data_IF_665674999812
#
_entry.id   IF_665674999812
#
_cell.length_a   1.000
_cell.length_b   1.000
_cell.length_c   1.000
_cell.angle_alpha   90.00
_cell.angle_beta   90.00
_cell.angle_gamma   90.00
#
_symmetry.space_group_name_H-M   'P 1'
#
loop_
_entity.id
_entity.type
_entity.pdbx_description
1 polymer ?
#
# COMPACT_ATOMS: atom_id res chain seq x y z
N UNK A 1 -15.51 -13.14 -5.04
CA UNK A 1 -14.88 -12.45 -3.68
C UNK A 1 -15.49 -11.19 -3.71
N UNK A 2 -15.68 -11.19 -1.80
CA UNK A 2 -16.73 -10.40 -1.39
C UNK A 2 -16.01 -9.60 -0.48
N UNK A 3 -15.52 -8.04 -0.52
CA UNK A 3 -14.88 -7.30 0.06
C UNK A 3 -15.25 -6.05 0.53
N UNK A 4 -15.64 -6.11 1.95
CA UNK A 4 -16.01 -5.34 2.77
C UNK A 4 -15.29 -3.79 2.90
N UNK A 5 -14.62 -2.67 2.49
CA UNK A 5 -13.94 -1.87 2.72
C UNK A 5 -14.35 -0.93 4.12
N UNK A 6 -14.22 -1.27 5.24
CA UNK A 6 -14.55 -0.41 6.44
C UNK A 6 -13.48 1.04 6.36
N UNK A 7 -14.14 1.92 6.12
CA UNK A 7 -13.20 3.20 6.55
C UNK A 7 -13.57 3.81 7.71
N UNK A 8 -12.57 4.63 8.58
CA UNK A 8 -12.27 5.09 9.99
C UNK A 8 -11.97 6.25 9.14
N UNK A 9 -12.54 7.61 9.46
CA UNK A 9 -11.71 8.49 8.89
C UNK A 9 -10.83 9.22 10.40
N UNK A 10 -9.63 9.54 9.85
CA UNK A 10 -8.59 10.33 11.01
C UNK A 10 -8.46 11.52 10.65
N UNK A 11 -8.88 12.23 11.49
CA UNK A 11 -8.65 14.09 11.32
C UNK A 11 -7.17 14.47 11.87
N UNK A 12 -6.94 13.78 13.07
CA UNK A 12 -5.59 14.05 13.47
C UNK A 12 -5.08 12.66 13.86
N UNK A 13 -3.68 13.14 14.30
CA UNK A 13 -2.75 11.94 14.89
C UNK A 13 -2.05 12.95 16.11
N UNK A 14 -2.20 12.44 16.81
CA UNK A 14 -1.53 12.88 18.21
C UNK A 14 -0.16 10.99 18.80
N UNK A 15 0.75 11.95 19.36
CA UNK A 15 1.06 10.86 20.22
C UNK A 15 0.59 11.25 22.02
N UNK A 16 0.22 9.55 22.18
CA UNK A 16 -0.51 9.14 23.32
C UNK A 16 0.39 8.13 23.91
N UNK A 17 -0.10 7.89 25.72
CA UNK A 17 0.47 6.95 26.38
C UNK A 17 -0.57 5.70 25.73
N UNK A 18 -1.06 5.47 24.75
CA UNK A 18 -1.67 4.04 24.07
C UNK A 18 -2.00 4.20 22.95
N UNK A 19 -1.98 3.35 21.70
CA UNK A 19 -2.27 3.46 20.29
C UNK A 19 -3.89 2.85 20.09
N UNK A 20 -4.65 4.02 19.89
CA UNK A 20 -6.44 3.98 19.84
C UNK A 20 -6.63 4.91 19.03
N UNK A 21 -7.66 4.66 18.46
CA UNK A 21 -8.51 5.63 17.62
C UNK A 21 -9.55 6.06 18.36
N UNK A 22 -9.88 7.51 18.89
CA UNK A 22 -10.81 8.15 19.20
C UNK A 22 -11.58 9.43 18.72
N UNK A 23 -12.39 9.50 18.91
CA UNK A 23 -13.66 10.80 18.50
C UNK A 23 -12.43 11.61 16.90
N UNK A 24 -12.00 10.58 15.91
CA UNK A 24 -11.13 10.69 14.66
C UNK A 24 -9.66 10.84 15.15
N UNK A 25 -9.37 10.59 15.99
CA UNK A 25 -8.28 11.26 16.03
C UNK A 25 -7.46 9.66 16.62
N UNK A 26 -6.37 9.22 15.49
CA UNK A 26 -5.59 8.40 15.89
C UNK A 26 -4.16 8.50 16.99
N UNK A 27 -4.42 8.34 18.11
CA UNK A 27 -3.29 7.95 19.23
C UNK A 27 -2.31 7.32 18.75
N UNK A 28 -0.96 7.56 19.05
CA UNK A 28 0.47 6.66 18.96
C UNK A 28 0.95 6.58 20.20
N UNK A 29 1.00 4.91 20.24
CA UNK A 29 1.93 5.01 21.55
C UNK A 29 3.75 5.02 20.82
N UNK A 30 3.98 6.34 21.20
CA UNK A 30 5.69 6.40 20.35
C UNK A 30 6.55 5.14 20.31
N UNK A 31 6.69 4.81 21.85
CA UNK A 31 7.75 3.92 22.69
C UNK A 31 7.03 2.83 21.92
N UNK A 32 6.05 2.13 22.21
CA UNK A 32 5.78 1.00 21.60
C UNK A 32 5.93 0.65 19.76
N UNK A 33 5.75 1.92 19.39
CA UNK A 33 6.07 1.68 18.11
C UNK A 33 7.66 1.39 17.34
N UNK A 34 8.31 2.15 17.97
CA UNK A 34 10.11 2.29 17.78
C UNK A 34 10.22 0.74 18.83
N UNK A 35 9.67 0.22 19.67
CA UNK A 35 9.87 -0.99 20.29
C UNK A 35 9.89 -2.05 19.23
N UNK A 36 8.58 -2.05 18.80
CA UNK A 36 8.34 -3.01 17.66
C UNK A 36 9.19 -3.09 16.66
N UNK A 37 9.71 -2.06 15.76
CA UNK A 37 10.12 -1.59 14.55
C UNK A 37 11.88 -2.11 14.93
N UNK A 38 12.48 -2.06 16.42
CA UNK A 38 13.70 -2.15 16.79
C UNK A 38 14.09 -3.72 17.09
N UNK A 39 13.22 -4.02 16.98
CA UNK A 39 13.34 -5.88 16.90
C UNK A 39 14.21 -6.19 15.17
N UNK A 40 14.41 -5.38 14.56
CA UNK A 40 14.80 -5.64 13.48
C UNK A 40 16.52 -4.70 13.40
N UNK A 41 17.39 -6.27 14.08
CA UNK A 41 18.84 -6.05 14.38
C UNK A 41 19.41 -5.40 13.35
N UNK A 42 18.87 -5.01 12.05
CA UNK A 42 19.83 -4.37 11.15
C UNK A 42 19.27 -2.87 11.19
N UNK A 43 18.85 -2.43 12.09
CA UNK A 43 18.17 -0.93 12.47
C UNK A 43 19.33 -0.36 13.78
N UNK A 44 19.65 0.82 13.10
CA UNK A 44 20.87 1.81 14.59
C UNK A 44 19.97 1.84 15.51
N UNK A 45 18.72 2.93 14.82
CA UNK A 45 17.98 3.72 15.73
C UNK A 45 16.70 3.91 14.75
N UNK A 46 15.69 4.08 15.36
CA UNK A 46 14.36 3.96 15.37
C UNK A 46 13.85 5.29 16.19
N UNK A 47 12.80 6.18 15.13
CA UNK A 47 12.23 7.30 15.69
C UNK A 47 11.19 7.68 14.95
N UNK A 48 10.05 8.08 15.15
CA UNK A 48 8.63 8.50 15.06
C UNK A 48 8.30 10.37 15.26
N UNK A 49 7.77 10.78 14.00
CA UNK A 49 7.26 12.01 13.80
C UNK A 49 6.04 12.18 13.35
N UNK A 50 5.60 12.97 13.79
CA UNK A 50 3.63 13.57 13.40
C UNK A 50 4.29 14.79 12.03
N UNK A 51 3.66 14.79 11.20
CA UNK A 51 3.21 15.74 10.22
C UNK A 51 2.21 16.09 9.68
N UNK A 52 1.61 16.86 9.95
CA UNK A 52 -0.09 17.28 9.82
C UNK A 52 0.12 18.22 8.84
N UNK A 53 -1.36 17.94 7.82
CA UNK A 53 -1.27 19.56 6.88
C UNK A 53 -1.51 20.64 7.32
N UNK A 54 -0.76 21.73 6.18
CA UNK A 54 -0.72 22.80 6.71
C UNK A 54 0.74 22.94 7.54
N UNK A 55 1.61 22.17 8.46
CA UNK A 55 2.61 22.43 9.59
C UNK A 55 3.90 22.64 8.50
N UNK A 56 4.63 23.48 8.80
CA UNK A 56 5.20 23.98 8.26
C UNK A 56 6.37 22.96 8.14
N UNK A 57 6.48 21.97 7.55
CA UNK A 57 7.26 20.28 7.72
C UNK A 57 7.62 19.84 6.14
N UNK A 58 8.84 19.78 5.90
CA UNK A 58 9.32 18.79 4.79
C UNK A 58 9.41 17.57 5.23
N UNK A 59 8.84 16.43 4.54
CA UNK A 59 9.78 15.07 4.72
C UNK A 59 10.46 15.19 4.03
N UNK A 60 11.65 14.17 3.93
CA UNK A 60 12.32 13.69 3.12
C UNK A 60 13.90 12.92 3.48
N UNK A 61 14.29 11.82 3.18
CA UNK A 61 13.70 11.16 1.54
C UNK A 61 12.61 10.06 2.03
N UNK A 62 11.60 10.53 1.72
CA UNK A 62 10.18 9.62 1.16
C UNK A 62 10.66 8.18 0.45
N UNK A 63 10.54 7.21 1.33
CA UNK A 63 10.26 5.45 0.21
C UNK A 63 9.50 5.19 -0.29
N UNK A 64 8.29 4.62 0.86
CA UNK A 64 7.01 4.52 0.80
C UNK A 64 5.77 5.18 1.83
N UNK A 65 4.67 4.94 1.01
CA UNK A 65 3.75 5.97 2.29
C UNK A 65 2.75 4.73 1.79
N UNK A 66 1.88 4.19 3.01
CA UNK A 66 1.25 3.33 3.57
C UNK A 66 0.03 3.23 4.15
N UNK A 67 -1.04 3.11 3.99
CA UNK A 67 -2.53 3.28 4.54
C UNK A 67 -2.11 2.31 5.36
N UNK A 68 -2.50 2.56 7.02
CA UNK A 68 -3.10 1.51 7.97
C UNK A 68 -4.51 1.16 7.36
N UNK A 69 -3.91 -0.61 7.79
CA UNK A 69 -5.05 -1.19 7.81
C UNK A 69 -5.50 -2.14 8.65
N UNK A 70 -6.47 -2.74 9.17
CA UNK A 70 -6.43 -4.23 9.62
C UNK A 70 -7.73 -5.28 9.29
N UNK A 71 -7.71 -6.38 8.79
CA UNK A 71 -8.32 -7.42 8.54
C UNK A 71 -9.13 -7.59 9.48
N UNK A 72 -10.80 -7.48 9.78
CA UNK A 72 -11.30 -7.59 11.04
C UNK A 72 -12.14 -9.05 10.87
N UNK A 73 -12.25 -9.64 9.77
CA UNK A 73 -13.34 -10.45 9.13
C UNK A 73 -12.67 -10.99 7.97
N UNK A 74 -12.35 -12.72 7.52
CA UNK A 74 -12.25 -13.44 6.50
C UNK A 74 -10.82 -13.77 7.00
N UNK A 75 -10.44 -14.27 5.47
CA UNK A 75 -9.45 -15.25 5.44
C UNK A 75 -8.03 -13.89 5.71
N UNK A 76 -6.88 -14.87 5.53
CA UNK A 76 -5.90 -13.75 5.72
C UNK A 76 -5.30 -12.55 6.65
N UNK A 77 -5.04 -11.73 6.45
CA UNK A 77 -4.28 -10.41 7.17
C UNK A 77 -3.68 -9.48 5.67
N UNK A 78 -3.51 -8.41 6.28
CA UNK A 78 -2.53 -7.20 5.50
C UNK A 78 -1.53 -7.48 5.21
N UNK A 79 -1.09 -7.23 4.46
CA UNK A 79 0.49 -7.55 3.57
C UNK A 79 0.66 -8.93 3.50
N UNK A 80 0.32 -10.28 3.07
CA UNK A 80 0.10 -11.62 2.80
C UNK A 80 1.79 -11.81 2.15
N UNK A 81 1.99 -12.59 3.19
CA UNK A 81 3.55 -12.94 2.46
C UNK A 81 4.02 -12.53 2.87
N UNK A 82 4.10 -11.32 3.67
CA UNK A 82 4.91 -10.63 3.81
C UNK A 82 5.19 -9.87 5.51
N UNK A 83 4.03 -9.44 6.14
CA UNK A 83 3.49 -9.23 7.34
C UNK A 83 2.85 -10.38 8.05
N UNK A 84 1.43 -10.67 7.21
CA UNK A 84 0.78 -11.75 8.01
C UNK A 84 0.86 -12.87 6.87
N UNK A 85 0.88 -14.31 7.48
CA UNK A 85 0.98 -15.66 7.04
C UNK A 85 0.54 -15.37 5.19
N UNK A 86 1.02 -16.01 4.23
CA UNK A 86 0.42 -16.23 3.23
C UNK A 86 -0.68 -16.82 2.88
N UNK A 87 -1.71 -16.14 2.28
CA UNK A 87 -3.37 -16.84 2.40
C UNK A 87 -3.79 -15.39 1.08
N UNK A 88 -4.93 -16.23 0.39
CA UNK A 88 -5.80 -15.53 -0.19
C UNK A 88 -6.48 -14.07 0.53
N UNK A 89 -6.05 -13.01 0.10
CA UNK A 89 -6.94 -11.76 0.82
C UNK A 89 -7.91 -11.23 -0.33
N UNK A 90 -8.78 -10.32 0.30
CA UNK A 90 -10.02 -9.41 -1.35
C UNK A 90 -10.76 -10.36 -0.70
N UNK A 91 -11.48 -10.96 0.97
CA UNK A 91 -12.50 -11.08 0.81
C UNK A 91 -12.51 -11.14 2.46
N UNK A 92 -14.18 -11.01 3.23
CA UNK A 92 -14.35 -10.56 4.08
C UNK A 92 -14.67 -9.05 4.54
N UNK A 93 -13.90 -8.73 5.88
CA UNK A 93 -14.30 -7.29 6.18
C UNK A 93 -12.17 -6.55 6.65
N UNK A 94 -11.99 -5.78 5.99
CA UNK A 94 -10.77 -4.67 6.12
C UNK A 94 -11.32 -3.44 6.85
N UNK A 95 -10.67 -2.92 7.61
CA UNK A 95 -10.70 -1.66 8.15
C UNK A 95 -9.76 -1.04 7.84
N UNK A 96 -9.70 0.71 7.54
CA UNK A 96 -9.00 1.19 6.94
C UNK A 96 -8.53 2.46 7.69
N UNK A 97 -7.72 3.15 8.05
CA UNK A 97 -7.31 4.59 8.59
C UNK A 97 -7.40 5.46 7.73
N UNK A 98 -8.58 5.93 7.27
CA UNK A 98 -8.41 6.80 6.43
C UNK A 98 -7.92 8.50 6.79
N UNK A 99 -7.41 9.07 6.32
CA UNK A 99 -7.07 10.47 6.46
C UNK A 99 -5.24 10.27 7.33
N UNK A 100 -4.80 9.43 7.34
CA UNK A 100 -3.78 9.22 7.29
C UNK A 100 -2.68 7.71 6.75
N UNK A 101 -1.00 8.43 7.12
CA UNK A 101 -0.18 6.98 6.24
C UNK A 101 0.82 7.04 7.32
N UNK A 102 1.37 5.63 7.16
CA UNK A 102 2.92 5.65 7.44
C UNK A 102 3.75 6.26 6.44
N UNK A 103 4.58 6.84 6.71
CA UNK A 103 6.18 7.31 6.10
C UNK A 103 7.12 6.97 5.89
N UNK A 104 7.89 6.25 5.34
CA UNK A 104 9.19 5.35 5.99
C UNK A 104 10.14 6.91 5.34
N UNK A 105 11.01 6.78 5.93
CA UNK A 105 12.00 7.88 5.21
C UNK A 105 13.48 7.05 5.58
N UNK A 106 14.39 7.96 4.59
CA UNK A 106 15.52 7.19 4.76
C UNK A 106 16.92 7.01 3.84
N UNK A 107 17.88 7.31 3.92
CA UNK A 107 19.14 7.40 2.81
C UNK A 107 19.52 5.68 2.50
N UNK A 108 19.13 5.75 0.98
CA UNK A 108 19.49 4.45 1.00
C UNK A 108 20.54 3.88 -0.22
N UNK A 109 20.38 5.09 -1.15
CA UNK A 109 20.98 4.71 -2.78
C UNK A 109 20.76 6.41 -3.55
N UNK A 110 22.25 6.62 -3.83
CA UNK A 110 22.02 7.16 -5.16
C UNK A 110 21.58 8.72 -4.78
N UNK A 111 20.54 9.65 -5.77
CA UNK A 111 19.82 10.70 -5.64
C UNK A 111 18.43 10.26 -4.64
N UNK A 112 18.02 11.28 -3.91
CA UNK A 112 16.94 10.79 -2.95
C UNK A 112 16.06 11.71 -3.09
N UNK A 113 15.14 12.16 -3.82
CA UNK A 113 14.45 12.73 -4.64
C UNK A 113 12.63 13.10 -3.56
N UNK A 114 12.65 11.96 -2.89
CA UNK A 114 11.17 11.86 -2.49
C UNK A 114 11.09 12.75 -1.41
N UNK A 115 10.39 13.88 -1.91
CA UNK A 115 10.05 14.98 -1.28
C UNK A 115 8.49 14.87 -0.51
N UNK A 116 7.67 15.58 0.57
CA UNK A 116 6.47 15.40 0.84
C UNK A 116 6.43 17.10 1.46
N UNK A 117 6.17 18.19 0.87
CA UNK A 117 6.17 19.41 1.09
C UNK A 117 4.56 19.61 2.42
N UNK A 118 4.34 19.46 3.45
CA UNK A 118 2.90 19.45 3.97
C UNK A 118 2.32 21.18 3.91
N UNK A 119 3.10 22.30 3.78
CA UNK A 119 2.62 23.62 3.26
C UNK A 119 3.54 24.19 1.81
N UNK A 120 2.77 25.21 1.61
CA UNK A 120 3.39 26.07 0.42
C UNK A 120 3.19 25.26 -0.98
N UNK A 121 3.86 25.74 -2.29
CA UNK A 121 3.61 25.32 -3.46
C UNK A 121 4.04 23.53 -3.52
N UNK A 122 4.69 22.86 -2.54
CA UNK A 122 5.05 21.99 -3.00
C UNK A 122 4.02 20.58 -2.56
N UNK A 123 3.21 21.40 -1.63
CA UNK A 123 2.31 20.53 -1.04
C UNK A 123 0.79 20.17 -1.77
N UNK A 124 0.63 20.86 -2.93
CA UNK A 124 -0.22 20.90 -4.45
C UNK A 124 0.25 19.56 -5.31
N UNK A 125 1.75 19.26 -5.38
CA UNK A 125 1.91 18.05 -6.12
C UNK A 125 1.98 16.82 -5.59
N UNK A 126 1.89 16.52 -4.16
CA UNK A 126 1.75 15.75 -3.90
C UNK A 126 0.37 15.30 -2.73
N UNK A 127 -0.17 13.84 -2.76
CA UNK A 127 -1.93 13.91 -2.46
C UNK A 127 -1.62 13.46 -1.07
N UNK A 128 -0.17 13.26 -0.32
CA UNK A 128 0.11 12.99 0.61
C UNK A 128 0.48 14.48 1.85
N UNK A 129 0.36 15.17 1.26
CA UNK A 129 0.38 16.68 1.86
C UNK A 129 -0.67 16.74 2.66
N UNK A 130 -2.32 16.44 2.03
CA UNK A 130 -3.19 16.30 2.72
C UNK A 130 -3.98 15.18 3.85
N UNK A 131 -2.55 14.02 4.40
CA UNK A 131 -2.62 13.41 5.08
C UNK A 131 -1.58 13.77 6.11
N UNK A 132 -2.72 13.22 7.66
CA UNK A 132 -1.77 12.88 8.85
C UNK A 132 -0.66 11.89 8.54
N UNK A 133 0.30 12.59 8.52
CA UNK A 133 1.78 11.58 8.55
C UNK A 133 2.46 10.89 9.89
N UNK A 134 2.60 9.92 9.89
CA UNK A 134 3.15 9.52 10.98
C UNK A 134 4.57 8.99 9.89
N UNK A 135 5.67 9.60 10.45
CA UNK A 135 7.42 9.43 10.08
C UNK A 135 8.20 8.49 10.95
N UNK A 136 8.54 7.36 9.90
CA UNK A 136 9.09 6.85 10.80
C UNK A 136 10.71 7.00 10.22
N UNK A 137 11.63 7.31 10.85
CA UNK A 137 13.24 7.74 10.78
C UNK A 137 13.76 6.62 11.28
N UNK A 138 14.61 5.90 9.87
CA UNK A 138 15.04 4.72 10.31
C UNK A 138 16.77 4.76 10.57
N UNK A 139 17.69 4.45 11.06
CA UNK A 139 19.13 4.44 10.67
C UNK A 139 19.60 3.00 10.51
N UNK A 140 20.01 2.59 9.26
CA UNK A 140 20.84 1.44 9.57
C UNK A 140 22.15 1.13 10.32
N UNK A 141 22.59 -0.27 10.67
CA UNK A 141 23.75 -0.50 11.28
C UNK A 141 24.81 0.16 10.26
N UNK A 142 26.09 0.34 11.05
CA UNK A 142 27.32 0.41 9.85
C UNK A 142 27.29 -0.53 9.43
N UNK A 143 27.74 -0.57 7.84
CA UNK A 143 28.74 -1.09 7.10
C UNK A 143 27.04 -2.34 6.28
N UNK A 144 25.80 -1.59 7.11
CA UNK A 144 24.74 -2.19 6.25
C UNK A 144 24.77 -2.18 4.19
N UNK A 145 24.48 -3.49 3.79
CA UNK A 145 24.72 -3.60 2.50
C UNK A 145 22.62 -2.89 2.14
N UNK A 146 23.19 -1.96 0.62
CA UNK A 146 21.91 -0.94 0.63
C UNK A 146 20.43 -2.24 0.65
N UNK A 147 20.68 -2.86 -0.37
CA UNK A 147 19.81 -4.07 -0.49
C UNK A 147 18.81 -4.53 0.94
N UNK A 148 19.59 -4.33 1.97
CA UNK A 148 19.21 -4.79 3.03
C UNK A 148 19.02 -4.07 4.18
N UNK A 149 19.26 -2.62 3.56
CA UNK A 149 18.85 -1.39 4.84
C UNK A 149 17.54 -1.26 3.66
N UNK A 150 17.06 -0.90 2.59
CA UNK A 150 15.88 -1.13 1.97
C UNK A 150 15.16 -2.03 2.32
N UNK A 151 15.57 -3.55 2.78
CA UNK A 151 14.51 -4.04 3.18
C UNK A 151 13.90 -4.22 4.83
N UNK A 152 15.37 -3.57 5.52
CA UNK A 152 14.71 -3.51 6.97
C UNK A 152 13.85 -2.19 7.19
N UNK A 153 14.22 -1.07 6.00
CA UNK A 153 12.95 0.33 6.12
C UNK A 153 11.69 0.03 5.41
N UNK A 154 11.74 -0.83 4.49
CA UNK A 154 10.42 -1.27 3.95
C UNK A 154 9.79 -2.58 5.11
N UNK A 155 10.40 -3.49 5.83
CA UNK A 155 9.17 -3.98 6.88
C UNK A 155 9.25 -3.22 8.15
N UNK A 156 9.97 -2.07 8.15
CA UNK A 156 9.24 -1.21 9.15
C UNK A 156 8.23 -0.87 8.94
N UNK A 157 8.02 0.15 7.71
CA UNK A 157 6.91 0.46 6.77
C UNK A 157 5.42 -0.34 7.51
N UNK A 158 5.89 -1.39 6.63
CA UNK A 158 4.64 -2.57 6.68
C UNK A 158 3.98 -2.48 8.11
N UNK A 159 5.24 -2.83 9.10
CA UNK A 159 5.12 -3.42 10.87
C UNK A 159 4.10 -2.11 11.24
N UNK A 160 4.54 -1.07 11.26
CA UNK A 160 4.19 0.30 11.21
C UNK A 160 2.67 0.25 11.31
N UNK A 161 2.22 0.22 10.12
CA UNK A 161 0.77 0.26 9.55
C UNK A 161 0.29 -1.14 9.62
N UNK A 162 0.70 -1.66 9.54
CA UNK A 162 -0.16 -3.09 9.95
C UNK A 162 -0.25 -2.88 12.12
N UNK A 163 0.26 -2.66 12.59
CA UNK A 163 0.20 -1.65 13.88
C UNK A 163 -0.59 -0.96 14.18
N UNK A 164 -0.62 -0.03 13.43
CA UNK A 164 -1.59 1.68 13.68
C UNK A 164 -3.04 1.28 13.26
N UNK A 165 -2.81 0.01 12.46
CA UNK A 165 -4.19 -0.35 11.51
C UNK A 165 -5.29 -1.08 12.79
N UNK A 166 -4.22 -1.98 13.48
CA UNK A 166 -4.91 -2.69 14.65
C UNK A 166 -6.11 -1.40 15.73
N UNK A 167 -5.32 -0.04 15.59
CA UNK A 167 -6.67 0.82 16.21
C UNK A 167 -7.96 0.77 16.10
N UNK A 168 -7.94 0.60 14.59
CA UNK A 168 -9.48 0.31 13.77
C UNK A 168 -10.21 -1.04 14.26
N UNK A 169 -9.25 -1.72 14.72
CA UNK A 169 -9.99 -2.94 14.88
C UNK A 169 -11.68 -3.53 15.06
N UNK A 170 -11.50 -2.79 16.55
CA UNK A 170 -13.23 -2.47 17.21
C UNK A 170 -13.29 -1.68 16.92
N UNK A 171 -13.23 -0.58 16.20
CA UNK A 171 -13.89 0.57 15.47
C UNK A 171 -15.21 0.43 14.55
N UNK A 172 -16.27 0.65 15.07
CA UNK A 172 -17.27 1.17 13.83
C UNK A 172 -16.51 2.16 12.94
N UNK A 173 -16.67 1.47 11.41
CA UNK A 173 -16.30 2.61 10.22
C UNK A 173 -17.59 3.37 10.07
N UNK A 174 -17.27 4.60 9.57
CA UNK A 174 -17.57 5.91 9.43
C UNK A 174 -18.68 5.56 8.39
N UNK A 175 -17.46 4.97 6.98
CA UNK A 175 -18.55 4.52 6.00
C UNK A 175 -17.78 2.88 5.83
N UNK A 176 -18.52 2.33 4.76
CA UNK A 176 -18.26 0.79 4.77
C UNK A 176 -18.90 0.54 2.90
N UNK A 177 -18.08 0.25 2.28
CA UNK A 177 -18.03 0.24 0.76
C UNK A 177 -17.43 -1.65 0.24
N UNK A 178 -18.95 -2.09 -0.19
CA UNK A 178 -18.69 -3.20 -0.26
C UNK A 178 -18.08 -3.19 -2.50
N UNK A 179 -16.91 -4.51 -2.12
CA UNK A 179 -16.63 -4.76 -3.33
C UNK A 179 -16.86 -6.49 -4.07
N UNK A 180 -17.35 -6.83 -4.95
CA UNK A 180 -17.64 -7.89 -5.45
C UNK A 180 -17.31 -8.57 -6.87
N UNK A 181 -16.59 -9.58 -7.03
CA UNK A 181 -15.92 -10.12 -8.20
C UNK A 181 -16.52 -11.44 -7.91
N UNK A 182 -17.41 -12.27 -8.80
CA UNK A 182 -17.41 -13.13 -8.93
C UNK A 182 -16.67 -14.10 -9.48
N UNK A 183 -16.90 -15.52 -9.29
CA UNK A 183 -15.80 -16.52 -9.86
C UNK A 183 -15.92 -16.43 -11.10
N UNK A 184 -14.72 -16.10 -12.13
CA UNK A 184 -14.61 -15.55 -13.85
C UNK A 184 -15.57 -16.11 -14.47
N UNK A 185 -16.22 -17.45 -14.16
CA UNK A 185 -16.81 -17.64 -15.59
C UNK A 185 -18.43 -17.20 -15.30
N UNK A 186 -18.43 -17.41 -14.14
CA UNK A 186 -19.94 -16.54 -13.63
C UNK A 186 -20.06 -14.95 -13.55
N UNK A 187 -19.14 -14.21 -13.49
CA UNK A 187 -18.81 -13.05 -13.76
C UNK A 187 -19.07 -12.70 -15.38
N UNK A 188 -18.72 -13.68 -16.00
CA UNK A 188 -18.89 -13.18 -17.42
C UNK A 188 -20.24 -13.31 -17.81
N UNK A 189 -21.02 -13.97 -17.06
CA UNK A 189 -22.39 -14.05 -17.51
C UNK A 189 -22.89 -13.30 -16.76
N UNK A 190 -22.77 -12.41 -15.92
CA UNK A 190 -23.39 -11.03 -15.87
C UNK A 190 -23.41 -9.99 -16.36
N UNK A 191 -24.48 -9.48 -16.51
CA UNK A 191 -24.91 -7.83 -17.46
C UNK A 191 -24.34 -8.50 -18.69
N UNK A 192 -25.05 -9.27 -19.37
CA UNK A 192 -24.91 -10.13 -20.54
C UNK A 192 -24.69 -8.74 -21.83
N UNK A 193 -25.59 -7.71 -21.62
CA UNK A 193 -25.74 -6.62 -22.94
C UNK A 193 -24.53 -5.75 -22.70
N UNK A 194 -23.92 -5.86 -21.58
CA UNK A 194 -22.62 -5.12 -21.13
C UNK A 194 -21.04 -5.50 -21.71
N UNK A 195 -20.23 -4.32 -22.11
CA UNK A 195 -18.97 -4.70 -22.56
C UNK A 195 -17.74 -5.30 -21.28
N UNK A 196 -17.67 -6.40 -21.27
CA UNK A 196 -16.64 -6.91 -20.63
C UNK A 196 -15.01 -6.83 -20.42
N UNK A 197 -14.89 -6.27 -19.53
CA UNK A 197 -13.39 -5.39 -19.26
C UNK A 197 -12.56 -5.53 -18.25
N UNK A 198 -11.36 -6.19 -18.48
CA UNK A 198 -10.24 -6.78 -17.96
C UNK A 198 -9.25 -5.19 -17.73
N UNK A 199 -8.25 -4.76 -16.48
CA UNK A 199 -7.45 -3.90 -15.79
C UNK A 199 -6.25 -4.59 -16.56
N UNK A 200 -5.19 -4.31 -16.96
CA UNK A 200 -4.08 -4.49 -17.22
C UNK A 200 -3.21 -3.78 -16.41
N UNK A 201 -3.03 -4.17 -15.14
CA UNK A 201 -1.75 -3.57 -13.99
C UNK A 201 -0.31 -4.20 -14.12
N UNK A 202 0.10 -2.91 -14.96
CA UNK A 202 1.68 -3.02 -15.01
C UNK A 202 2.50 -2.47 -13.90
N UNK A 203 2.76 -3.49 -13.24
CA UNK A 203 3.77 -3.66 -11.90
C UNK A 203 5.07 -2.85 -12.35
N UNK A 204 5.92 -1.66 -11.79
CA UNK A 204 7.06 -1.52 -11.89
C UNK A 204 7.81 -2.17 -11.20
N UNK A 205 8.53 -3.01 -11.63
CA UNK A 205 9.91 -3.89 -10.78
C UNK A 205 10.84 -4.01 -12.30
N UNK A 206 12.04 -2.87 -12.17
CA UNK A 206 12.72 -2.59 -12.96
C UNK A 206 14.07 -2.58 -13.02
N UNK A 207 14.67 -3.32 -11.82
CA UNK A 207 16.59 -3.61 -11.60
C UNK A 207 16.24 -3.41 -10.35
N UNK A 208 17.97 -2.67 -9.76
CA UNK A 208 17.94 -2.95 -8.66
C UNK A 208 17.15 -2.04 -8.02
N UNK A 209 16.75 -2.28 -6.41
CA UNK A 209 16.08 -1.41 -5.60
C UNK A 209 14.50 -0.45 -6.27
N UNK A 210 14.41 -1.12 -7.39
CA UNK A 210 12.63 -1.32 -8.24
C UNK A 210 12.27 -2.46 -8.18
N UNK A 211 11.69 -2.70 -7.20
CA UNK A 211 10.85 -3.96 -6.62
C UNK A 211 9.51 -3.70 -5.84
N UNK A 212 8.66 -4.24 -7.09
CA UNK A 212 6.94 -4.38 -6.63
C UNK A 212 6.72 -6.15 -6.03
N UNK A 213 6.34 -5.95 -4.88
CA UNK A 213 5.87 -7.46 -4.17
C UNK A 213 4.40 -7.59 -4.78
N UNK A 214 4.41 -8.99 -5.18
CA UNK A 214 3.06 -9.71 -5.13
C UNK A 214 2.97 -10.81 -4.10
N UNK A 215 1.99 -10.72 -2.90
CA UNK A 215 2.25 -11.82 -1.99
C UNK A 215 3.48 -12.46 -1.17
N UNK A 216 4.11 -10.81 -1.40
CA UNK A 216 5.64 -11.75 -1.53
C UNK A 216 6.62 -11.54 -2.01
N UNK A 217 6.31 -12.46 -3.40
CA UNK A 217 7.22 -12.42 -3.94
C UNK A 217 8.01 -11.40 -5.00
N UNK A 218 8.73 -10.81 -5.78
CA UNK A 218 9.13 -9.89 -6.29
C UNK A 218 8.37 -10.28 -7.78
N UNK A 219 7.48 -9.07 -8.44
CA UNK A 219 6.56 -9.29 -9.86
C UNK A 219 8.03 -9.63 -10.82
N UNK A 220 9.06 -9.77 -10.92
CA UNK A 220 10.10 -9.81 -11.70
C UNK A 220 9.76 -11.07 -12.19
N UNK A 221 9.76 -12.09 -10.94
CA UNK A 221 9.64 -13.51 -10.75
C UNK A 221 8.51 -14.14 -11.38
N UNK A 222 7.44 -13.39 -11.55
CA UNK A 222 6.19 -13.93 -12.23
C UNK A 222 5.65 -13.40 -13.78
N UNK A 223 5.07 -14.47 -14.38
CA UNK A 223 4.33 -14.16 -15.80
C UNK A 223 3.28 -13.08 -15.44
N UNK A 224 2.66 -12.84 -16.36
CA UNK A 224 1.48 -11.84 -15.96
C UNK A 224 0.61 -13.34 -15.42
N UNK A 225 -0.47 -12.73 -14.40
CA UNK A 225 -1.29 -13.41 -13.30
C UNK A 225 -2.78 -12.93 -13.45
N UNK A 226 -3.68 -13.27 -13.36
CA UNK A 226 -5.07 -12.69 -13.03
C UNK A 226 -5.60 -12.60 -11.52
N UNK A 227 -5.55 -11.86 -11.39
CA UNK A 227 -6.36 -11.27 -9.80
C UNK A 227 -7.49 -10.95 -9.75
N UNK A 228 -8.12 -11.17 -8.71
CA UNK A 228 -9.54 -9.95 -8.35
C UNK A 228 -9.19 -8.66 -8.18
N UNK A 229 -9.36 -7.74 -8.40
CA UNK A 229 -9.26 -6.29 -7.60
C UNK A 229 -9.36 -6.09 -6.00
N UNK A 230 -10.26 -6.73 -5.12
CA UNK A 230 -9.92 -6.65 -3.58
C UNK A 230 -9.30 -7.50 -3.58
N UNK A 231 -8.40 -8.32 -4.27
CA UNK A 231 -7.05 -8.47 -3.31
C UNK A 231 -5.62 -7.51 -3.23
N UNK A 232 -5.86 -6.85 -4.42
CA UNK A 232 -4.89 -5.60 -4.39
C UNK A 232 -5.32 -4.22 -3.08
N UNK A 233 -6.76 -4.50 -3.12
CA UNK A 233 -7.21 -3.04 -2.20
C UNK A 233 -7.01 -3.83 -0.36
N UNK A 234 -7.06 -5.44 -0.20
CA UNK A 234 -6.78 -5.89 0.89
C UNK A 234 -5.07 -5.93 0.92
N UNK A 235 -3.89 -5.56 0.09
CA UNK A 235 -2.96 -5.79 0.32
C UNK A 235 -2.04 -6.52 -0.43
N UNK A 236 -2.68 -7.21 -1.21
CA UNK A 236 -1.52 -8.26 -2.18
C UNK A 236 -0.21 -7.18 -2.74
N UNK A 237 -0.18 -6.34 -2.87
CA UNK A 237 0.50 -5.26 -3.71
C UNK A 237 1.22 -4.28 -3.04
N UNK A 238 2.44 -4.83 -2.63
CA UNK A 238 3.49 -3.58 -1.74
C UNK A 238 4.66 -3.32 -2.72
N UNK A 239 4.91 -1.68 -2.53
CA UNK A 239 5.94 -1.20 -3.43
C UNK A 239 7.27 -1.29 -2.32
N UNK A 240 8.41 -1.64 -2.94
CA UNK A 240 9.92 -1.54 -2.43
C UNK A 240 10.93 -0.83 -3.14
N UNK A 241 9.56 0.67 -3.88
CA UNK A 241 10.91 1.24 -5.41
C UNK A 241 11.54 2.12 -4.27
N UNK A 242 12.75 2.20 -4.26
CA UNK A 242 13.40 3.30 -3.60
C UNK A 242 14.01 4.23 -4.08
N UNK A 243 14.41 4.15 -5.62
CA UNK A 243 15.29 5.44 -6.33
C UNK A 243 13.83 6.86 -6.58
N UNK A 244 13.18 6.91 -8.01
CA UNK A 244 12.62 8.20 -8.20
C UNK A 244 10.84 8.18 -7.50
N UNK A 245 11.03 9.73 -7.32
CA UNK A 245 9.42 9.65 -6.61
C UNK A 245 8.72 10.42 -7.88
N UNK A 246 8.93 10.46 -8.94
CA UNK A 246 7.93 10.73 -9.76
C UNK A 246 7.53 9.41 -10.59
N UNK A 247 8.30 8.36 -10.59
CA UNK A 247 7.93 7.23 -10.84
C UNK A 247 7.72 5.69 -10.23
N UNK A 248 6.97 6.26 -9.08
CA UNK A 248 6.58 5.29 -8.35
C UNK A 248 5.41 5.17 -7.93
N UNK A 249 4.96 4.13 -7.72
CA UNK A 249 3.49 3.63 -7.12
C UNK A 249 3.95 3.30 -5.47
N UNK A 250 3.36 4.20 -4.72
CA UNK A 250 3.64 3.76 -2.88
C UNK A 250 2.62 2.56 -2.85
N UNK A 251 2.76 2.05 -2.04
CA UNK A 251 2.13 0.66 -1.10
C UNK A 251 0.69 1.34 -1.07
N UNK A 252 0.48 2.68 -0.22
CA UNK A 252 -0.63 3.53 -0.96
C UNK A 252 -1.92 3.56 -1.81
N UNK A 253 -0.74 3.85 -3.02
CA UNK A 253 -1.46 3.81 -4.14
C UNK A 253 -2.11 2.92 -4.80
N UNK A 254 -1.17 1.39 -4.27
CA UNK A 254 -1.93 0.08 -4.88
C UNK A 254 -3.04 0.04 -3.35
N UNK A 255 -2.59 -0.07 -2.37
CA UNK A 255 -4.22 -0.45 -1.67
C UNK A 255 -5.27 0.57 -2.51
N UNK A 256 -4.94 2.13 -2.73
CA UNK A 256 -6.05 2.76 -3.22
C UNK A 256 -6.00 2.96 -4.84
N UNK A 257 -5.93 1.98 -5.17
CA UNK A 257 -5.71 2.21 -6.83
C UNK A 257 -7.29 2.69 -7.32
N UNK A 258 -7.10 4.04 -8.07
CA UNK A 258 -8.08 5.03 -8.80
C UNK A 258 -8.86 4.39 -10.12
N UNK A 259 -8.15 3.54 -10.95
CA UNK A 259 -8.53 2.61 -12.10
C UNK A 259 -8.86 1.01 -11.52
N UNK A 260 -8.84 0.93 -10.43
CA UNK A 260 -9.92 -0.02 -9.94
C UNK A 260 -11.00 0.53 -9.13
N UNK A 261 -11.03 1.60 -8.36
CA UNK A 261 -12.35 2.27 -7.81
C UNK A 261 -13.31 2.50 -9.30
N UNK A 262 -12.98 3.42 -10.16
CA UNK A 262 -13.43 3.76 -11.10
C UNK A 262 -14.05 2.13 -11.97
N UNK A 263 -13.83 1.73 -12.09
CA UNK A 263 -14.39 0.66 -13.20
C UNK A 263 -15.22 0.01 -11.95
N UNK A 264 -15.42 -0.39 -10.82
CA UNK A 264 -15.92 -0.79 -9.79
C UNK A 264 -17.19 0.50 -9.80
N UNK A 265 -17.02 1.66 -10.06
CA UNK A 265 -18.26 2.47 -9.91
C UNK A 265 -19.21 2.24 -11.23
N UNK A 266 -18.51 2.27 -12.52
CA UNK A 266 -18.82 1.79 -13.67
C UNK A 266 -19.64 0.39 -13.66
N UNK A 267 -19.50 -0.76 -13.05
CA UNK A 267 -19.44 -2.35 -13.21
C UNK A 267 -20.98 -2.29 -13.19
N UNK A 268 -22.06 -3.11 -13.67
CA UNK A 268 -23.14 -3.24 -13.62
C UNK A 268 -23.74 -2.01 -14.70
N UNK A 269 -22.96 -0.50 -14.72
CA UNK A 269 -23.94 0.38 -15.48
C UNK A 269 -23.44 0.62 -16.76
N UNK A 270 -21.99 0.92 -17.26
CA UNK A 270 -21.36 0.49 -18.44
C UNK A 270 -20.37 0.01 -18.85
N UNK A 271 -20.11 -1.09 -17.96
CA UNK A 271 -19.55 -2.49 -18.09
C UNK A 271 -19.22 -3.15 -17.58
N UNK A 272 -19.39 -4.75 -17.60
CA UNK A 272 -18.76 -5.35 -16.70
C UNK A 272 -17.53 -5.65 -16.46
N UNK A 273 -17.06 -5.49 -15.25
CA UNK A 273 -15.03 -5.40 -14.80
C UNK A 273 -15.26 -6.35 -14.25
N UNK A 274 -14.23 -7.75 -14.81
CA UNK A 274 -14.33 -9.15 -14.26
C UNK A 274 -12.75 -9.65 -14.57
N UNK A 275 -11.97 -8.57 -13.99
CA UNK A 275 -10.86 -8.60 -12.87
C UNK A 275 -9.63 -7.87 -13.24
N UNK A 276 -8.51 -8.50 -12.93
CA UNK A 276 -7.18 -7.45 -12.99
C UNK A 276 -6.45 -8.63 -13.50
N UNK A 277 -5.64 -8.33 -14.21
CA UNK A 277 -4.09 -9.03 -15.00
C UNK A 277 -2.75 -8.08 -14.66
N UNK A 278 -2.27 -8.75 -13.48
CA UNK A 278 -0.67 -8.11 -13.01
C UNK A 278 0.11 -8.58 -14.36
N UNK A 279 1.16 -7.30 -14.58
CA UNK A 279 2.12 -7.79 -15.36
C UNK A 279 3.41 -6.88 -15.20
N UNK A 280 4.52 -7.66 -14.88
CA UNK A 280 5.97 -6.51 -15.12
C UNK A 280 5.90 -5.47 -15.90
N UNK A 281 6.30 -4.30 -16.02
CA UNK A 281 6.77 -3.38 -16.82
C UNK A 281 8.36 -3.22 -17.33
N UNK A 282 8.78 -4.64 -17.81
CA UNK A 282 9.57 -5.35 -18.40
C UNK A 282 10.49 -4.23 -19.00
N UNK A 283 11.73 -4.14 -18.91
CA UNK A 283 12.79 -3.39 -19.98
C UNK A 283 13.59 -3.46 -21.04
N UNK A 284 13.56 -5.19 -20.72
CA UNK A 284 14.14 -6.16 -21.75
C UNK A 284 13.08 -6.07 -22.96
N UNK A 285 13.55 -6.46 -24.17
CA UNK A 285 12.31 -6.64 -25.51
C UNK A 285 11.83 -8.22 -25.67
N UNK A 286 12.53 -9.40 -25.16
CA UNK A 286 12.08 -10.43 -25.17
C UNK A 286 10.82 -10.55 -23.71
N UNK A 287 11.04 -10.16 -22.45
CA UNK A 287 10.29 -9.76 -21.64
C UNK A 287 9.19 -8.77 -22.07
N UNK A 288 9.23 -7.83 -22.44
CA UNK A 288 8.11 -7.35 -23.09
C UNK A 288 7.24 -7.84 -24.14
N UNK A 289 7.97 -8.97 -24.91
CA UNK A 289 7.15 -10.00 -25.86
C UNK A 289 6.46 -10.66 -24.89
N UNK A 290 7.26 -11.67 -24.02
CA UNK A 290 6.75 -12.22 -23.08
C UNK A 290 5.04 -12.07 -22.71
N UNK A 291 5.71 -10.89 -21.94
CA UNK A 291 4.39 -10.40 -21.00
C UNK A 291 2.65 -10.06 -21.69
N UNK A 292 3.85 -9.07 -23.16
CA UNK A 292 2.50 -8.87 -23.84
C UNK A 292 1.59 -10.06 -24.77
N UNK A 293 2.10 -11.04 -24.77
CA UNK A 293 1.70 -12.30 -25.86
C UNK A 293 0.76 -12.87 -24.83
N UNK A 294 1.66 -12.67 -23.35
CA UNK A 294 0.50 -13.82 -22.45
C UNK A 294 -0.61 -13.22 -21.86
N UNK A 295 -0.29 -11.79 -21.73
CA UNK A 295 -1.59 -10.82 -21.27
C UNK A 295 -2.65 -11.13 -22.49
N UNK A 296 -2.56 -11.15 -23.65
CA UNK A 296 -3.53 -10.98 -24.51
C UNK A 296 -3.97 -11.96 -24.39
N UNK A 297 -3.43 -13.13 -23.77
CA UNK A 297 -3.67 -14.80 -24.66
C UNK A 297 -5.05 -14.66 -23.72
#
# INVERSE_FOLDING_TARGET
MRLELGHVYINDVKFGSETKVENGVLYVNKEELISLIKEDEHLKSVDVEIARPGESIRITPVKDVIEPRVKVEGPGGVFPGVISKVDTVGSGRTNALKGCAVVTTGKIVGFQEGIIDMTGPGADYTPFSKLNNIVLICEPIDGLKQHDHERAVRLAGLKAASYLGKAAKEVTPDKVEVFETLPLLEQLTQYPDLPKVAYVLMLQSQGLLHDTYVYGVDAKQIVPTILYPTEIMDGAIISGNCVSACDKNTTYHHLNNPVIEDLYKKHGKELNFVGVIITNENVYLADKERSSNWTAK
#
